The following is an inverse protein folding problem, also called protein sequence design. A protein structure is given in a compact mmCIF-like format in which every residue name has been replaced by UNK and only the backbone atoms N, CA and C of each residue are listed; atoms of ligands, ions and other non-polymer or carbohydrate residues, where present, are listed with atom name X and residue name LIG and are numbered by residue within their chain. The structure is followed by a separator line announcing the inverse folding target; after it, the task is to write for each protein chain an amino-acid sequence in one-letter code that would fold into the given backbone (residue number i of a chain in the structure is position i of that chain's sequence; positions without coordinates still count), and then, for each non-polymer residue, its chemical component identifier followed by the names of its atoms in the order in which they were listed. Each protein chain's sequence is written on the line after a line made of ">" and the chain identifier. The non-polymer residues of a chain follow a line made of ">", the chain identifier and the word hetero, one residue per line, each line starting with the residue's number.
data_IF_967998255131
#
_entry.id   IF_967998255131
#
_cell.length_a   1.000
_cell.length_b   1.000
_cell.length_c   1.000
_cell.angle_alpha   90.00
_cell.angle_beta   90.00
_cell.angle_gamma   90.00
#
_symmetry.space_group_name_H-M   'P 1'
#
loop_
_entity.id
_entity.type
_entity.pdbx_description
1 polymer ?
#
# COMPACT_ATOMS: atom_id res chain seq x y z
N UNK A 1 -11.92 -21.52 1.74
CA UNK A 1 -10.49 -20.89 1.66
C UNK A 1 -11.10 -19.05 2.58
N UNK A 2 -10.18 -18.84 3.25
CA UNK A 2 -10.89 -17.00 3.77
C UNK A 2 -9.73 -16.40 3.16
N UNK A 3 -9.98 -15.21 2.63
CA UNK A 3 -8.87 -13.83 1.83
C UNK A 3 -9.10 -13.19 3.27
N UNK A 4 -7.80 -12.34 3.47
CA UNK A 4 -7.80 -11.09 4.65
C UNK A 4 -6.88 -9.54 3.81
N UNK A 5 -7.69 -8.45 3.36
CA UNK A 5 -6.91 -7.85 2.88
C UNK A 5 -6.11 -6.57 4.01
N UNK A 6 -4.76 -5.91 3.40
CA UNK A 6 -4.10 -5.44 4.06
C UNK A 6 -3.54 -4.22 3.16
N UNK A 7 -3.94 -3.00 4.13
CA UNK A 7 -2.92 -1.82 2.82
C UNK A 7 -1.74 -1.91 3.18
N UNK A 8 -0.99 -1.54 2.73
CA UNK A 8 0.56 -1.68 2.29
C UNK A 8 0.86 -0.29 2.92
N UNK A 9 2.36 -0.29 2.86
CA UNK A 9 2.64 1.02 3.71
C UNK A 9 2.84 2.24 2.81
N UNK A 10 2.18 3.07 3.53
CA UNK A 10 2.62 4.33 2.59
C UNK A 10 3.39 5.64 2.71
N UNK A 11 3.06 6.12 1.76
CA UNK A 11 4.41 7.33 2.25
C UNK A 11 5.83 6.93 1.78
N UNK A 12 6.17 5.97 1.52
CA UNK A 12 7.52 5.44 0.93
C UNK A 12 8.02 6.45 -0.12
N UNK A 13 9.41 7.25 0.58
CA UNK A 13 9.66 7.81 -0.63
C UNK A 13 11.70 7.43 -0.60
N UNK A 14 11.95 7.66 -1.86
CA UNK A 14 13.20 7.07 -1.72
C UNK A 14 13.75 8.09 -2.59
N UNK A 15 15.12 8.42 -2.50
CA UNK A 15 15.85 9.15 -3.90
C UNK A 15 15.82 8.18 -5.16
N UNK A 16 16.09 9.30 -5.92
CA UNK A 16 16.55 8.19 -7.45
C UNK A 16 17.80 7.47 -7.09
N UNK A 17 18.12 6.39 -7.54
CA UNK A 17 19.62 5.83 -7.57
C UNK A 17 20.33 5.58 -6.36
N UNK A 18 19.11 5.36 -5.09
CA UNK A 18 19.70 5.22 -3.62
C UNK A 18 19.34 3.80 -3.51
N UNK A 19 19.90 2.69 -3.41
CA UNK A 19 19.73 1.13 -3.06
C UNK A 19 19.20 0.98 -2.12
N UNK A 20 20.15 1.90 -1.10
CA UNK A 20 19.12 1.73 0.40
C UNK A 20 18.22 2.10 0.76
N UNK A 21 17.61 3.30 -0.35
CA UNK A 21 16.27 3.33 -0.10
C UNK A 21 15.20 2.36 -0.33
N UNK A 22 15.58 1.37 -1.80
CA UNK A 22 14.81 0.46 -2.05
C UNK A 22 14.50 -0.65 -1.04
N UNK A 23 15.76 -0.99 -0.68
CA UNK A 23 15.75 -1.83 0.72
C UNK A 23 15.54 -1.97 1.98
N UNK A 24 15.29 -0.85 2.35
CA UNK A 24 14.50 0.06 3.48
C UNK A 24 12.77 -0.12 3.16
N UNK A 25 12.38 0.26 1.39
CA UNK A 25 11.08 0.19 1.26
C UNK A 25 10.30 -1.68 1.31
N UNK A 26 11.60 -2.16 0.79
CA UNK A 26 11.78 -3.87 0.79
C UNK A 26 11.35 -3.90 2.00
N UNK A 27 11.91 -3.71 3.12
CA UNK A 27 11.78 -4.39 4.65
C UNK A 27 10.47 -3.96 5.07
N UNK A 28 9.66 -2.76 4.68
CA UNK A 28 8.86 -3.08 5.27
C UNK A 28 7.66 -3.49 4.85
N UNK A 29 7.82 -4.09 3.67
CA UNK A 29 6.75 -4.63 2.84
C UNK A 29 6.69 -6.25 3.86
N UNK A 30 8.42 -6.43 3.92
CA UNK A 30 8.66 -8.07 4.87
C UNK A 30 8.02 -7.95 6.03
N UNK A 31 7.83 -7.16 6.63
CA UNK A 31 7.60 -6.44 7.65
C UNK A 31 6.43 -6.81 7.97
N UNK A 32 5.48 -6.27 7.14
CA UNK A 32 4.18 -6.47 7.36
C UNK A 32 3.66 -7.85 6.95
N UNK A 33 4.26 -8.51 6.23
CA UNK A 33 3.80 -9.75 5.69
C UNK A 33 3.95 -10.93 6.74
N UNK A 34 4.90 -10.76 6.96
CA UNK A 34 5.47 -11.29 8.61
C UNK A 34 4.59 -11.37 9.38
N UNK A 35 4.00 -10.27 9.57
CA UNK A 35 3.28 -9.92 11.01
C UNK A 35 1.56 -10.52 10.65
N UNK A 36 1.38 -9.92 9.19
CA UNK A 36 0.02 -10.65 8.90
C UNK A 36 0.20 -12.30 8.97
N UNK A 37 1.05 -12.65 8.17
CA UNK A 37 1.12 -14.20 7.94
C UNK A 37 0.84 -15.28 9.59
N UNK A 38 0.85 -14.10 10.49
CA UNK A 38 0.26 -14.89 11.72
C UNK A 38 -0.59 -15.68 11.83
N UNK A 39 -0.78 -16.95 12.26
CA UNK A 39 -2.31 -17.56 11.80
C UNK A 39 -2.55 -18.31 10.87
N UNK A 40 -1.44 -18.66 10.05
CA UNK A 40 -1.02 -19.60 8.77
C UNK A 40 -1.53 -18.61 7.42
N UNK A 41 -1.80 -17.28 7.42
CA UNK A 41 -2.20 -16.82 6.38
C UNK A 41 -1.08 -16.36 5.56
N UNK A 42 -0.78 -16.97 4.25
CA UNK A 42 -0.05 -16.45 3.35
C UNK A 42 -0.42 -15.56 2.18
N UNK A 43 0.68 -15.19 1.89
CA UNK A 43 0.20 -13.50 1.03
C UNK A 43 -0.01 -14.30 -0.54
N UNK A 44 -1.14 -13.81 -1.22
CA UNK A 44 -1.66 -14.22 -2.23
C UNK A 44 -1.18 -13.29 -3.01
N UNK A 45 -1.48 -11.83 -2.95
CA UNK A 45 -1.02 -10.72 -4.29
C UNK A 45 -0.92 -10.02 -3.24
N UNK A 46 -0.52 -8.69 -4.09
CA UNK A 46 -0.52 -7.68 -3.97
C UNK A 46 -0.69 -6.80 -5.41
N UNK A 47 -2.09 -6.18 -5.03
CA UNK A 47 -3.12 -5.59 -5.88
C UNK A 47 -2.90 -3.75 -5.75
N UNK A 48 -2.59 -3.47 -7.07
CA UNK A 48 -2.88 -1.73 -6.81
C UNK A 48 -4.62 -1.05 -6.84
N UNK A 49 -4.71 -0.59 -6.27
CA UNK A 49 -6.23 0.17 -6.23
C UNK A 49 -5.73 1.76 -6.57
N UNK A 50 -6.52 2.48 -7.37
CA UNK A 50 -6.86 3.28 -8.06
C UNK A 50 -7.61 4.26 -6.56
N UNK A 51 -7.18 5.59 -6.09
CA UNK A 51 -8.23 6.12 -5.50
C UNK A 51 -8.23 7.91 -5.62
N UNK A 52 -9.58 8.36 -5.70
CA UNK A 52 -9.61 9.60 -6.30
C UNK A 52 -9.47 10.18 -5.17
N UNK A 53 -8.54 11.53 -4.65
CA UNK A 53 -8.44 12.21 -3.72
C UNK A 53 -9.48 13.75 -4.67
N UNK A 54 -9.83 14.22 -3.99
CA UNK A 54 -10.55 15.15 -3.73
C UNK A 54 -10.01 16.58 -3.05
N UNK A 55 -10.10 17.76 -3.88
CA UNK A 55 -9.21 18.86 -2.87
C UNK A 55 -10.36 18.97 -1.86
N UNK A 56 -9.81 19.47 -1.03
CA UNK A 56 -10.56 20.26 0.09
C UNK A 56 -11.20 21.16 -0.32
N UNK A 57 -12.11 22.07 0.43
CA UNK A 57 -13.06 22.95 0.26
C UNK A 57 -12.42 24.13 -0.32
N UNK A 58 -11.17 24.56 0.44
CA UNK A 58 -10.06 25.81 0.17
C UNK A 58 -9.55 25.50 -1.33
N UNK A 59 -9.13 24.31 -1.27
CA UNK A 59 -8.62 24.09 -2.57
C UNK A 59 -9.05 24.12 -4.06
N UNK A 60 -10.56 23.60 -3.47
CA UNK A 60 -11.56 23.91 -4.45
C UNK A 60 -11.62 25.07 -5.35
N UNK A 61 -11.92 26.06 -4.54
CA UNK A 61 -11.64 27.61 -4.46
C UNK A 61 -11.32 28.19 -5.31
N UNK A 62 -9.52 27.44 -5.36
CA UNK A 62 -8.48 27.90 -5.97
C UNK A 62 -8.20 27.22 -7.20
N UNK A 63 -9.47 26.48 -7.77
CA UNK A 63 -8.95 25.46 -9.08
C UNK A 63 -8.58 24.40 -9.15
N UNK A 64 -8.10 23.76 -7.59
CA UNK A 64 -7.57 22.69 -7.49
C UNK A 64 -8.42 21.70 -7.82
N UNK A 65 -7.69 20.54 -9.00
CA UNK A 65 -8.36 19.34 -9.45
C UNK A 65 -8.02 18.22 -8.42
N UNK A 66 -9.37 17.28 -8.62
CA UNK A 66 -8.88 16.07 -7.87
C UNK A 66 -8.03 15.05 -9.24
N UNK A 67 -7.38 14.18 -7.86
CA UNK A 67 -5.94 13.37 -8.75
C UNK A 67 -6.22 12.21 -8.41
N UNK A 68 -6.12 11.25 -8.97
CA UNK A 68 -6.15 10.07 -9.05
C UNK A 68 -4.84 9.51 -8.12
N UNK A 69 -4.52 9.05 -7.13
CA UNK A 69 -3.27 7.93 -6.76
C UNK A 69 -3.42 6.82 -6.41
N UNK A 70 -2.45 5.91 -6.21
CA UNK A 70 -2.50 4.35 -6.26
C UNK A 70 -1.87 4.32 -5.11
N UNK A 71 -2.46 3.11 -4.23
CA UNK A 71 -2.16 2.23 -3.18
C UNK A 71 -1.76 0.92 -3.18
N UNK A 72 -1.13 0.38 -2.87
CA UNK A 72 -0.55 -1.23 -2.81
C UNK A 72 -1.77 -2.46 -1.71
N UNK A 73 -3.05 -3.13 -1.87
CA UNK A 73 -3.21 -3.78 -0.80
C UNK A 73 -3.16 -5.27 -1.03
N UNK A 74 -2.30 -5.04 -0.19
CA UNK A 74 -2.15 -7.21 0.26
C UNK A 74 -3.06 -7.84 0.55
N UNK A 75 -3.50 -8.80 -0.38
CA UNK A 75 -4.28 -10.10 -0.32
C UNK A 75 -3.78 -10.90 0.24
N UNK A 76 -3.90 -11.51 1.31
CA UNK A 76 -3.53 -13.06 2.03
C UNK A 76 -4.81 -14.16 1.75
N UNK A 77 -4.63 -15.32 1.96
CA UNK A 77 -5.23 -16.93 1.72
C UNK A 77 -4.87 -17.19 3.09
N UNK A 78 -6.09 -17.79 3.41
CA UNK A 78 -5.89 -19.27 4.45
C UNK A 78 -6.94 -20.42 3.86
N UNK A 79 -6.26 -21.16 4.66
CA UNK A 79 -6.81 -22.49 3.82
C UNK A 79 -8.14 -22.94 5.39
N UNK A 80 -9.35 -23.57 5.22
CA UNK A 80 -10.35 -23.39 6.16
C UNK A 80 -10.21 -24.42 7.25
#
# INVERSE_FOLDING_TARGET
>A
MQYKTVAAPVGLTIKAGDPAGCSKAVAQYADLIQKEAVGGWELDMIQSIPVEERPGCLAGLFGAKSVTTYFNMLVFKKQD
#
